data_IF_583031175336
#
_entry.id   IF_583031175336
#
_cell.length_a   1.000
_cell.length_b   1.000
_cell.length_c   1.000
_cell.angle_alpha   90.00
_cell.angle_beta   90.00
_cell.angle_gamma   90.00
#
_symmetry.space_group_name_H-M   'P 1'
#
loop_
_entity.id
_entity.type
_entity.pdbx_description
1 polymer ?
#
# COMPACT_ATOMS: atom_id res chain seq x y z
N UNK A 1 3.70 -11.27 3.37
CA UNK A 1 2.11 -10.96 3.18
C UNK A 1 1.78 -11.63 1.82
N UNK A 2 0.56 -11.96 1.58
CA UNK A 2 0.11 -12.59 0.37
C UNK A 2 -1.45 -12.14 -0.05
N UNK A 3 -1.61 -11.69 -1.20
CA UNK A 3 -3.00 -11.39 -1.85
C UNK A 3 -3.91 -12.66 -1.61
N UNK A 4 -5.24 -12.74 -1.07
CA UNK A 4 -6.13 -13.80 -1.25
C UNK A 4 -6.35 -13.79 -2.47
N UNK A 5 -6.55 -14.74 -3.07
CA UNK A 5 -7.65 -15.21 -4.36
C UNK A 5 -9.01 -15.46 -4.06
N UNK A 6 -9.56 -14.26 -3.38
CA UNK A 6 -11.37 -14.22 -3.32
C UNK A 6 -12.09 -13.82 -4.54
N UNK A 7 -12.27 -14.75 -5.32
CA UNK A 7 -12.85 -14.33 -6.46
C UNK A 7 -14.11 -13.91 -6.86
N UNK A 8 -15.07 -14.24 -5.69
CA UNK A 8 -16.58 -13.77 -5.45
C UNK A 8 -16.33 -12.99 -3.93
N UNK A 9 -16.03 -12.27 -3.14
CA UNK A 9 -15.74 -11.46 -2.14
C UNK A 9 -15.82 -10.20 -3.26
N UNK A 10 -16.70 -9.16 -3.14
CA UNK A 10 -16.94 -7.80 -3.47
C UNK A 10 -16.45 -6.84 -2.65
N UNK A 11 -15.22 -6.64 -2.90
CA UNK A 11 -14.50 -5.65 -2.30
C UNK A 11 -14.99 -4.30 -1.65
N UNK A 12 -15.25 -3.59 -0.47
CA UNK A 12 -16.01 -2.75 -0.19
C UNK A 12 -14.80 -1.58 0.66
N UNK A 13 -14.07 -0.88 -0.60
CA UNK A 13 -13.08 0.08 0.10
C UNK A 13 -13.39 0.95 1.05
N UNK A 14 -15.05 1.62 0.99
CA UNK A 14 -15.71 2.85 1.75
C UNK A 14 -15.67 1.92 3.25
N UNK A 15 -16.30 0.53 3.27
CA UNK A 15 -16.36 0.22 4.49
C UNK A 15 -15.56 -0.22 5.93
N UNK A 16 -14.26 -0.30 4.97
CA UNK A 16 -12.93 -0.53 5.46
C UNK A 16 -12.59 1.18 6.01
N UNK A 17 -12.57 1.85 4.95
CA UNK A 17 -12.38 3.31 5.11
C UNK A 17 -13.31 4.20 6.30
N UNK A 18 -14.09 3.48 6.40
CA UNK A 18 -14.97 3.89 8.06
C UNK A 18 -14.94 3.38 9.46
N UNK A 19 -13.19 2.06 9.32
CA UNK A 19 -12.47 1.59 10.84
C UNK A 19 -11.83 2.51 11.32
N UNK A 20 -11.23 3.05 9.79
CA UNK A 20 -9.98 4.55 10.37
C UNK A 20 -10.03 5.60 9.30
N UNK A 21 -10.97 6.62 10.14
CA UNK A 21 -11.37 7.94 9.50
C UNK A 21 -9.85 8.81 8.87
N UNK A 22 -8.62 8.69 9.03
CA UNK A 22 -7.58 8.58 8.64
C UNK A 22 -7.83 8.66 7.09
N UNK A 23 -7.85 7.66 6.50
CA UNK A 23 -7.62 7.15 5.18
C UNK A 23 -8.96 7.56 4.19
N UNK A 24 -9.02 8.32 3.27
CA UNK A 24 -10.21 7.66 2.39
C UNK A 24 -9.89 6.50 1.69
N UNK A 25 -10.91 6.15 1.30
CA UNK A 25 -11.51 4.64 0.43
C UNK A 25 -10.73 4.68 -0.76
N UNK A 26 -10.09 5.91 -1.14
CA UNK A 26 -9.26 6.05 -2.67
C UNK A 26 -7.64 5.44 -2.24
N UNK A 27 -7.52 5.95 -0.87
CA UNK A 27 -5.86 5.83 0.02
C UNK A 27 -5.92 4.07 -0.21
N UNK A 28 -6.98 3.47 0.64
CA UNK A 28 -6.96 1.62 0.43
C UNK A 28 -7.04 1.23 -0.71
N UNK A 29 -7.48 1.95 -1.99
CA UNK A 29 -7.53 1.08 -2.93
C UNK A 29 -6.41 1.38 -4.04
N UNK A 30 -6.03 2.23 -3.31
CA UNK A 30 -4.37 2.59 -4.14
C UNK A 30 -3.33 1.61 -3.34
N UNK A 31 -3.62 1.14 -2.39
CA UNK A 31 -2.57 0.47 -1.37
C UNK A 31 -3.22 -1.50 -2.08
N UNK A 32 -4.26 -1.57 -2.46
CA UNK A 32 -4.69 -2.59 -2.89
C UNK A 32 -4.27 -2.76 -4.16
N UNK A 33 -4.29 -1.59 -5.14
CA UNK A 33 -3.78 -1.87 -5.99
C UNK A 33 -2.42 -1.96 -6.34
N UNK A 34 -1.57 -1.56 -5.57
CA UNK A 34 0.12 -1.53 -5.82
C UNK A 34 0.24 -2.76 -5.20
N UNK A 35 -0.51 -3.26 -4.13
CA UNK A 35 -0.28 -4.86 -3.76
C UNK A 35 -0.58 -5.57 -4.89
N UNK A 36 -1.74 -5.74 -5.81
CA UNK A 36 -1.70 -6.70 -7.01
C UNK A 36 -0.74 -6.20 -7.94
N UNK A 37 -0.61 -5.76 -8.33
CA UNK A 37 0.40 -5.26 -9.36
C UNK A 37 2.00 -5.40 -8.91
N UNK A 38 2.67 -5.56 -7.68
CA UNK A 38 3.75 -6.45 -6.95
C UNK A 38 3.70 -7.52 -7.22
N UNK A 39 2.56 -8.05 -6.61
CA UNK A 39 2.79 -9.87 -6.41
C UNK A 39 2.76 -10.29 -7.76
N UNK A 40 2.11 -9.53 -8.94
CA UNK A 40 1.72 -10.41 -9.90
C UNK A 40 3.27 -10.38 -11.09
N UNK A 41 4.35 -9.23 -10.45
CA UNK A 41 5.78 -9.79 -10.84
C UNK A 41 6.26 -10.85 -10.44
N UNK A 42 5.74 -11.45 -9.28
CA UNK A 42 6.66 -12.44 -8.65
C UNK A 42 5.59 -13.87 -9.04
N UNK A 43 7.33 -14.51 -9.84
CA UNK A 43 6.54 -16.20 -11.04
C UNK A 43 6.52 -17.02 -9.73
N UNK A 44 7.52 -17.03 -8.49
CA UNK A 44 7.53 -18.30 -8.08
C UNK A 44 6.65 -18.11 -6.90
N UNK A 45 5.96 -19.71 -6.77
CA UNK A 45 4.98 -19.68 -5.25
C UNK A 45 5.62 -20.07 -3.79
N UNK A 46 5.12 -19.94 -2.71
CA UNK A 46 3.86 -18.55 -2.79
C UNK A 46 4.74 -17.22 -3.09
N UNK A 47 3.36 -16.64 -3.92
CA UNK A 47 3.66 -14.86 -3.84
C UNK A 47 3.54 -14.29 -2.61
N UNK A 48 4.69 -14.30 -2.12
CA UNK A 48 5.12 -13.49 -0.94
C UNK A 48 5.93 -12.18 -0.84
N UNK A 49 5.21 -10.37 -0.81
CA UNK A 49 6.37 -9.95 -0.51
C UNK A 49 6.50 -9.63 0.83
N UNK A 50 7.59 -8.86 0.93
CA UNK A 50 7.30 -7.93 1.82
C UNK A 50 6.96 -6.44 2.29
N UNK A 51 7.20 -5.63 3.40
CA UNK A 51 6.37 -4.58 3.51
C UNK A 51 7.25 -3.82 2.81
N UNK A 52 8.49 -3.72 2.80
CA UNK A 52 9.46 -2.65 1.99
C UNK A 52 9.17 -3.20 0.71
N UNK A 53 9.26 -4.14 -0.08
CA UNK A 53 9.01 -4.76 -0.78
C UNK A 53 7.41 -3.62 -1.89
N UNK A 54 6.54 -3.92 -0.79
CA UNK A 54 5.17 -3.28 -1.45
C UNK A 54 5.85 -1.70 -1.44
N UNK A 55 5.89 -1.28 -0.19
CA UNK A 55 6.25 0.07 -0.05
C UNK A 55 7.15 0.80 -1.52
N UNK A 56 7.96 -0.25 -2.20
CA UNK A 56 8.96 0.44 -3.65
C UNK A 56 7.66 0.01 -4.84
N UNK A 57 7.11 -0.44 -4.61
CA UNK A 57 5.93 -0.47 -5.40
C UNK A 57 4.84 0.21 -5.73
N UNK A 58 4.36 1.07 -4.37
CA UNK A 58 3.80 1.60 -4.45
C UNK A 58 4.54 3.12 -4.46
N UNK A 59 5.77 3.67 -4.19
CA UNK A 59 6.21 4.57 -4.81
C UNK A 59 6.37 4.77 -5.91
N UNK A 60 6.90 3.38 -6.79
CA UNK A 60 7.04 3.44 -8.29
C UNK A 60 5.54 3.23 -9.11
N UNK A 61 4.71 3.16 -8.42
CA UNK A 61 3.26 3.52 -9.07
C UNK A 61 2.22 4.83 -8.46
N UNK A 62 3.04 5.38 -7.39
CA UNK A 62 2.59 6.77 -7.09
C UNK A 62 3.23 7.81 -8.30
N UNK A 63 4.19 7.54 -8.58
CA UNK A 63 5.36 8.45 -9.50
C UNK A 63 4.58 8.23 -10.95
N UNK A 64 4.41 7.02 -11.19
CA UNK A 64 3.96 6.79 -12.61
C UNK A 64 2.33 7.18 -12.86
N UNK A 65 1.55 7.62 -12.00
CA UNK A 65 0.35 8.18 -11.52
C UNK A 65 0.35 9.38 -11.22
N UNK A 66 1.09 10.51 -10.53
CA UNK A 66 1.27 11.66 -10.73
C UNK A 66 2.03 11.96 -10.71
N UNK A 67 2.97 11.45 -10.84
CA UNK A 67 4.43 12.79 -11.01
C UNK A 67 4.63 13.10 -9.73
N UNK A 68 4.99 14.60 -9.49
CA UNK A 68 5.49 15.68 -8.64
C UNK A 68 4.45 15.59 -7.55
N UNK A 69 3.39 15.13 -7.98
CA UNK A 69 1.91 15.48 -7.06
C UNK A 69 1.60 14.16 -6.65
N UNK A 70 2.51 13.25 -6.28
CA UNK A 70 2.08 12.01 -5.65
C UNK A 70 2.02 12.43 -4.09
N UNK A 71 2.90 12.90 -3.59
CA UNK A 71 2.79 13.70 -1.77
C UNK A 71 1.86 14.12 -1.50
N UNK A 72 1.51 15.33 -2.92
CA UNK A 72 0.30 15.73 -2.27
C UNK A 72 -1.28 14.83 -2.54
N UNK A 73 -1.28 14.27 -3.66
CA UNK A 73 -2.19 13.14 -3.59
C UNK A 73 -2.38 12.24 -2.28
N UNK A 74 -1.27 11.40 -1.98
CA UNK A 74 -1.29 10.34 -0.92
C UNK A 74 -1.65 11.45 0.49
N UNK A 75 -0.97 12.29 0.47
CA UNK A 75 -1.67 13.23 1.99
C UNK A 75 -2.81 13.65 1.76
N UNK A 76 -3.36 13.82 0.87
CA UNK A 76 -4.66 14.95 0.53
C UNK A 76 -5.65 13.21 1.21
N UNK A 77 -5.63 11.96 1.01
CA UNK A 77 -5.75 10.99 1.70
C UNK A 77 -6.12 10.02 2.22
N UNK A 78 -4.80 10.43 3.50
CA UNK A 78 -4.35 11.09 4.72
C UNK A 78 -3.07 9.95 5.08
N UNK A 79 -2.65 9.55 3.75
CA UNK A 79 -0.85 8.54 3.67
C UNK A 79 0.09 9.74 3.75
N UNK A 80 0.66 9.75 4.78
CA UNK A 80 1.99 10.61 5.19
C UNK A 80 3.35 9.91 4.96
N UNK A 81 3.26 8.56 5.31
CA UNK A 81 3.99 7.92 5.73
C UNK A 81 4.36 6.73 5.11
N UNK A 82 5.60 6.07 5.27
CA UNK A 82 5.36 4.50 4.82
C UNK A 82 4.38 3.83 6.09
N UNK A 83 4.75 3.67 6.99
CA UNK A 83 4.01 3.48 8.23
C UNK A 83 2.37 3.05 8.23
N UNK A 84 2.14 4.54 6.90
CA UNK A 84 0.52 4.80 7.03
C UNK A 84 0.32 3.61 5.63
N UNK A 85 1.25 3.07 4.79
CA UNK A 85 0.72 1.96 4.03
C UNK A 85 0.52 0.73 4.99
N UNK A 86 1.32 0.43 5.63
CA UNK A 86 1.66 -0.52 6.36
C UNK A 86 -0.16 -0.53 7.38
N UNK A 87 -0.33 0.36 7.69
CA UNK A 87 -1.51 0.57 8.62
C UNK A 87 -2.89 0.16 7.56
N UNK A 88 -2.78 0.06 6.87
CA UNK A 88 -4.01 0.04 5.42
C UNK A 88 -3.52 -1.22 5.43
N UNK A 89 -2.52 -1.93 5.35
CA UNK A 89 -2.23 -3.45 4.78
C UNK A 89 -3.14 -4.15 6.14
N UNK A 90 -3.06 -3.60 7.45
CA UNK A 90 -3.25 -4.82 8.46
C UNK A 90 -4.78 -4.32 8.37
N UNK A 91 -5.64 -3.18 7.98
CA UNK A 91 -6.76 -3.25 7.91
C UNK A 91 -7.32 -4.23 7.12
N UNK A 92 -6.59 -4.07 5.59
CA UNK A 92 -6.91 -5.67 4.45
C UNK A 92 -7.05 -6.71 5.45
N UNK A 93 -5.80 -7.12 5.87
CA UNK A 93 -5.79 -8.47 6.61
C UNK A 93 -6.61 -8.58 7.95
N UNK A 94 -7.07 -7.71 8.18
CA UNK A 94 -8.32 -7.88 9.87
C UNK A 94 -9.36 -7.98 8.34
N UNK A 95 -9.78 -7.93 7.53
CA UNK A 95 -11.23 -7.79 6.88
C UNK A 95 -10.81 -9.17 5.67
N UNK A 96 -9.31 -10.03 5.86
CA UNK A 96 -9.12 -11.16 5.15
C UNK A 96 -8.95 -11.07 3.76
N UNK A 97 -8.70 -10.09 2.96
CA UNK A 97 -8.26 -9.57 1.64
C UNK A 97 -6.58 -10.47 1.63
N UNK A 98 -6.04 -10.32 2.33
CA UNK A 98 -4.91 -11.09 2.33
C UNK A 98 -4.25 -11.24 3.70
N UNK A 99 -3.47 -11.77 3.56
CA UNK A 99 -2.92 -12.63 4.59
C UNK A 99 -1.45 -12.61 5.17
N UNK A 100 -1.04 -12.42 6.44
CA UNK A 100 0.22 -12.12 6.83
C UNK A 100 0.95 -13.25 6.98
N UNK A 101 1.89 -13.37 6.60
CA UNK A 101 3.27 -13.97 7.13
C UNK A 101 3.55 -14.17 8.75
N UNK A 102 4.45 -15.31 9.30
CA UNK A 102 4.69 -14.63 10.92
C UNK A 102 5.75 -13.87 11.24
N UNK A 103 6.52 -13.55 9.91
CA UNK A 103 7.64 -13.14 9.90
C UNK A 103 7.34 -11.56 9.65
N UNK A 104 5.99 -11.54 9.23
CA UNK A 104 5.43 -9.96 9.04
C UNK A 104 5.20 -8.85 10.16
N UNK A 105 5.46 -8.24 10.29
CA UNK A 105 5.40 -6.69 10.94
C UNK A 105 5.00 -5.83 10.76
N UNK A 106 4.41 -4.86 11.26
CA UNK A 106 4.07 -2.98 11.29
C UNK A 106 5.43 -2.54 10.89
N UNK A 107 6.44 -2.99 11.38
CA UNK A 107 7.91 -2.23 11.73
C UNK A 107 8.01 -2.23 10.20
N UNK A 108 8.05 -3.48 9.38
CA UNK A 108 8.68 -3.35 8.34
C UNK A 108 8.16 -2.37 7.50
N UNK A 109 7.29 -1.63 7.54
CA UNK A 109 6.95 -0.60 7.08
C UNK A 109 7.00 0.71 7.43
N UNK A 110 8.02 0.79 9.15
CA UNK A 110 8.45 2.09 9.21
C UNK A 110 9.77 2.70 8.45
N UNK A 111 9.92 3.78 8.03
CA UNK A 111 10.74 4.40 7.69
C UNK A 111 11.60 3.84 6.52
N UNK A 112 10.40 3.36 5.71
CA UNK A 112 11.08 2.64 3.94
C UNK A 112 11.78 3.51 3.17
N UNK A 113 11.41 4.79 3.05
CA UNK A 113 11.41 6.04 2.37
C UNK A 113 11.12 7.14 2.72
N UNK A 114 11.27 8.25 2.82
CA UNK A 114 11.12 9.86 3.51
C UNK A 114 10.02 10.29 1.85
N UNK A 115 8.85 10.89 1.96
CA UNK A 115 7.97 11.35 1.40
C UNK A 115 8.59 12.29 0.62
N UNK A 116 9.41 13.52 1.53
CA UNK A 116 9.51 14.79 0.96
C UNK A 116 10.55 14.44 0.02
N UNK A 117 12.01 13.35 0.19
CA UNK A 117 12.92 13.22 -0.14
C UNK A 117 12.64 12.55 -1.56
N UNK A 118 11.85 11.34 -1.36
CA UNK A 118 11.73 10.99 -2.92
C UNK A 118 10.46 11.50 -3.67
N UNK A 119 9.35 11.96 -3.18
CA UNK A 119 8.57 12.93 -4.30
C UNK A 119 8.41 13.89 -4.44
N UNK A 120 9.53 14.70 -3.39
CA UNK A 120 10.09 16.19 -3.95
C UNK A 120 11.37 16.58 -4.42
N UNK A 121 12.01 16.43 -3.28
CA UNK A 121 13.69 16.66 -3.40
C UNK A 121 14.47 15.91 -4.75
N UNK A 122 14.35 14.74 -5.03
CA UNK A 122 14.76 13.86 -6.05
C UNK A 122 13.99 13.52 -6.71
N UNK A 123 12.74 14.53 -7.44
CA UNK A 123 12.44 14.34 -8.47
C UNK A 123 12.86 15.68 -9.55
N UNK A 124 13.21 15.08 -10.48
CA UNK A 124 13.77 15.70 -11.72
C UNK A 124 12.69 16.15 -13.03
N UNK A 125 12.89 17.41 -13.23
CA UNK A 125 12.14 17.68 -14.50
C UNK A 125 12.47 17.44 -15.75
#
# INVERSE_FOLDING_TARGET
>A
MQARHILKMKKNFEQIAKEDARFSPSAIRFVYEGLSLTVKKITVEPRHISGQTLCEGLRKLAVEKWGRMAMVVLNNWGIKTTRDFGEIVYLMIKHKWMSAAETDTMDDFNDVFDFQTVFKDRFEF
#
